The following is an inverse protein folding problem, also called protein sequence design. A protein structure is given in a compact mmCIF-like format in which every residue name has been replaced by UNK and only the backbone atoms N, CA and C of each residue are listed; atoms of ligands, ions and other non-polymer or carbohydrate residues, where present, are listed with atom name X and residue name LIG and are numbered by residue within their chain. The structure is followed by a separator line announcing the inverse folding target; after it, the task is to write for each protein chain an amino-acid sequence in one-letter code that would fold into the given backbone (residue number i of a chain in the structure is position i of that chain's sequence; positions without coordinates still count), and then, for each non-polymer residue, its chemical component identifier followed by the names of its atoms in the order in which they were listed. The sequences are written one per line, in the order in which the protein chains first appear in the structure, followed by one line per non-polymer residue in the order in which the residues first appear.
data_IF_241428758295
#
_entry.id   IF_241428758295
#
_cell.length_a   1.000
_cell.length_b   1.000
_cell.length_c   1.000
_cell.angle_alpha   90.00
_cell.angle_beta   90.00
_cell.angle_gamma   90.00
#
_symmetry.space_group_name_H-M   'P 1'
#
loop_
_entity.id
_entity.type
_entity.pdbx_description
1 polymer ?
#
# COMPACT_ATOMS: atom_id res chain seq x y z
N UNK A 1 0.96 -5.78 44.95
CA UNK A 1 0.72 -6.95 43.71
C UNK A 1 2.71 -7.58 43.78
N UNK A 2 2.91 -8.55 44.05
CA UNK A 2 4.24 -9.56 43.67
C UNK A 2 4.73 -9.67 42.32
N UNK A 3 5.90 -8.43 42.15
CA UNK A 3 5.93 -8.76 40.65
C UNK A 3 6.45 -10.52 40.35
N UNK A 4 5.94 -10.91 39.32
CA UNK A 4 6.15 -12.05 38.74
C UNK A 4 7.61 -12.23 38.02
N UNK A 5 8.98 -12.35 38.53
CA UNK A 5 10.02 -12.35 37.33
C UNK A 5 9.86 -13.91 36.18
N UNK A 6 9.40 -13.51 35.36
CA UNK A 6 9.88 -14.97 34.84
C UNK A 6 11.25 -14.94 33.94
N UNK A 7 12.17 -15.85 33.92
CA UNK A 7 13.21 -16.46 33.59
C UNK A 7 12.97 -16.85 32.76
N UNK A 8 13.42 -16.43 31.48
CA UNK A 8 13.53 -17.43 29.80
C UNK A 8 14.90 -16.88 29.39
N UNK A 9 15.49 -18.30 28.63
CA UNK A 9 16.63 -17.96 27.61
C UNK A 9 16.78 -16.86 26.90
N UNK A 10 18.52 -16.64 26.67
CA UNK A 10 18.22 -15.77 25.39
C UNK A 10 17.32 -16.20 23.90
N UNK A 11 17.61 -17.71 24.07
CA UNK A 11 17.47 -18.15 22.76
C UNK A 11 16.11 -18.30 22.55
N UNK A 12 14.89 -18.45 23.38
CA UNK A 12 13.96 -18.65 23.48
C UNK A 12 13.24 -16.99 22.85
N UNK A 13 13.75 -16.71 23.92
CA UNK A 13 13.67 -14.48 23.00
C UNK A 13 13.73 -14.26 22.04
N UNK A 14 14.63 -14.55 21.81
CA UNK A 14 15.36 -14.38 20.33
C UNK A 14 14.40 -15.24 19.23
N UNK A 15 13.83 -16.51 19.68
CA UNK A 15 13.02 -16.97 18.61
C UNK A 15 11.69 -16.81 18.68
N UNK A 16 11.44 -16.28 19.64
CA UNK A 16 10.10 -15.48 19.41
C UNK A 16 9.95 -14.15 18.86
N UNK A 17 10.51 -12.90 19.11
CA UNK A 17 10.78 -11.87 18.35
C UNK A 17 10.88 -11.86 17.24
N UNK A 18 11.78 -12.86 16.63
CA UNK A 18 12.05 -13.26 15.16
C UNK A 18 11.04 -13.61 14.55
N UNK A 19 10.39 -14.91 15.05
CA UNK A 19 9.37 -15.36 14.58
C UNK A 19 8.09 -14.11 14.28
N UNK A 20 7.69 -13.14 15.45
CA UNK A 20 6.53 -12.24 15.47
C UNK A 20 7.02 -11.26 14.12
N UNK A 21 8.54 -10.81 14.19
CA UNK A 21 9.07 -9.92 13.58
C UNK A 21 8.54 -10.75 11.92
N UNK A 22 9.42 -11.69 11.50
CA UNK A 22 8.83 -12.36 10.42
C UNK A 22 7.42 -12.12 9.89
N UNK A 23 6.60 -12.80 10.77
CA UNK A 23 5.20 -13.10 10.55
C UNK A 23 4.59 -11.18 10.17
N UNK A 24 4.68 -10.65 10.82
CA UNK A 24 4.41 -9.15 10.49
C UNK A 24 5.35 -8.83 9.22
N UNK A 25 6.65 -8.57 8.57
CA UNK A 25 7.10 -8.66 7.38
C UNK A 25 6.20 -9.59 6.31
N UNK A 26 5.68 -10.27 6.62
CA UNK A 26 5.31 -11.57 5.61
C UNK A 26 4.10 -10.72 5.58
N UNK A 27 2.88 -10.47 6.64
CA UNK A 27 1.85 -10.32 6.51
C UNK A 27 1.49 -8.77 6.23
N UNK A 28 2.26 -7.89 6.66
CA UNK A 28 2.03 -6.59 7.17
C UNK A 28 2.70 -5.39 6.22
N UNK A 29 3.63 -6.35 4.80
CA UNK A 29 4.74 -5.37 4.47
C UNK A 29 4.78 -6.14 2.80
N UNK A 30 5.10 -7.36 2.84
CA UNK A 30 5.83 -7.50 1.76
C UNK A 30 5.41 -8.07 0.88
N UNK A 31 4.26 -9.18 0.79
CA UNK A 31 3.33 -9.73 -0.06
C UNK A 31 1.75 -8.41 0.04
N UNK A 32 1.88 -8.83 -1.57
CA UNK A 32 0.50 -8.61 -1.96
C UNK A 32 -0.80 -9.56 -1.50
N UNK A 33 -1.99 -8.78 -1.26
CA UNK A 33 -2.89 -9.42 -0.97
C UNK A 33 -3.48 -10.01 -2.08
N UNK A 34 -3.83 -11.70 -2.24
CA UNK A 34 -4.08 -12.03 -3.24
C UNK A 34 -5.56 -11.48 -4.11
N UNK A 35 -6.55 -10.91 -3.27
CA UNK A 35 -8.07 -10.63 -3.28
C UNK A 35 -7.69 -9.31 -4.20
N UNK A 36 -6.80 -8.08 -4.02
CA UNK A 36 -6.79 -6.74 -4.25
C UNK A 36 -5.14 -6.23 -5.04
N UNK A 37 -4.42 -7.83 -5.14
CA UNK A 37 -3.29 -7.23 -5.39
C UNK A 37 -2.22 -6.24 -4.70
N UNK A 38 -2.64 -5.43 -3.38
CA UNK A 38 -1.75 -4.72 -3.20
C UNK A 38 -0.90 -5.50 -1.78
N UNK A 39 -0.27 -4.40 -1.56
CA UNK A 39 0.36 -4.50 -0.29
C UNK A 39 -0.30 -3.38 0.40
N UNK A 40 -0.24 -3.58 1.62
CA UNK A 40 -0.68 -2.68 3.19
C UNK A 40 -0.33 -0.81 2.67
N UNK A 41 0.60 -0.79 2.55
CA UNK A 41 1.12 0.32 2.00
C UNK A 41 0.50 1.28 0.94
N UNK A 42 0.20 0.35 -0.07
CA UNK A 42 -0.46 0.53 -1.21
C UNK A 42 -2.11 0.78 -0.66
N UNK A 43 -2.88 -0.07 -0.73
CA UNK A 43 -3.72 0.24 -0.10
C UNK A 43 -4.35 0.94 0.93
N UNK A 44 -3.53 1.72 1.90
CA UNK A 44 -3.86 2.64 2.66
C UNK A 44 -3.45 4.45 1.85
N UNK A 45 -2.55 4.39 0.81
CA UNK A 45 -2.27 5.49 0.01
C UNK A 45 -3.41 5.55 -0.82
N UNK A 46 -3.82 4.73 -1.74
CA UNK A 46 -5.44 4.82 -2.49
C UNK A 46 -6.69 5.28 -1.58
N UNK A 47 -6.78 4.49 -0.43
CA UNK A 47 -8.01 4.57 1.20
C UNK A 47 -8.11 5.97 0.71
N UNK A 48 -6.69 6.40 1.53
CA UNK A 48 -6.53 8.22 2.32
C UNK A 48 -7.02 9.13 0.87
N UNK A 49 -6.22 8.99 -0.05
CA UNK A 49 -6.54 9.61 -1.64
C UNK A 49 -8.04 9.57 -1.63
N UNK A 50 -8.75 8.33 -1.60
CA UNK A 50 -10.38 8.15 -1.63
C UNK A 50 -10.98 8.76 -0.94
N UNK A 51 -10.80 8.66 0.18
CA UNK A 51 -11.31 9.20 1.52
C UNK A 51 -11.11 10.72 1.91
N UNK A 52 -10.46 11.40 1.42
CA UNK A 52 -9.92 12.96 0.99
C UNK A 52 -11.28 13.16 -0.23
N UNK A 53 -11.59 12.69 -1.07
CA UNK A 53 -11.79 12.77 -2.33
C UNK A 53 -11.15 13.64 -3.31
N UNK A 54 -10.01 12.92 -3.02
CA UNK A 54 -8.55 13.09 -4.48
C UNK A 54 -9.00 12.02 -5.81
N UNK A 55 -9.98 12.37 -6.14
CA UNK A 55 -10.61 11.60 -7.18
C UNK A 55 -10.07 11.98 -8.80
N UNK A 56 -10.12 11.17 -9.83
CA UNK A 56 -9.66 11.46 -10.65
C UNK A 56 -10.08 12.91 -11.78
N UNK A 57 -11.39 12.80 -11.21
CA UNK A 57 -12.12 14.10 -11.74
C UNK A 57 -12.06 15.61 -11.01
N UNK A 58 -11.11 15.27 -10.15
CA UNK A 58 -10.68 16.23 -9.07
C UNK A 58 -9.25 17.05 -9.41
N UNK A 59 -9.17 18.47 -9.44
CA UNK A 59 -7.70 18.83 -9.83
C UNK A 59 -6.74 18.12 -8.57
N UNK A 60 -5.14 18.15 -9.61
CA UNK A 60 -4.58 17.48 -8.46
C UNK A 60 -3.95 17.89 -7.00
N UNK A 61 -3.65 17.55 -6.29
CA UNK A 61 -3.46 17.53 -4.82
C UNK A 61 -1.85 17.74 -4.55
N UNK A 62 -0.51 18.34 -3.87
CA UNK A 62 0.66 18.02 -3.53
C UNK A 62 0.46 16.78 -3.23
N UNK A 63 1.06 15.79 -3.20
CA UNK A 63 2.01 14.33 -2.89
C UNK A 63 2.30 14.81 -1.77
N UNK A 64 3.02 15.73 -0.81
CA UNK A 64 3.25 16.07 0.85
C UNK A 64 1.57 15.74 1.42
N UNK A 65 0.90 16.54 0.85
CA UNK A 65 -0.57 16.51 1.58
C UNK A 65 -1.07 15.00 1.62
N UNK A 66 -1.10 13.96 0.71
CA UNK A 66 -1.25 12.53 1.14
C UNK A 66 -0.28 11.75 1.97
N UNK A 67 0.98 12.27 1.68
CA UNK A 67 1.84 11.35 2.60
C UNK A 67 1.97 11.74 3.72
N UNK A 68 1.88 13.10 4.18
CA UNK A 68 1.14 13.13 5.82
C UNK A 68 -0.02 12.86 6.27
N UNK A 69 -0.97 12.48 5.26
CA UNK A 69 -2.66 11.93 5.90
C UNK A 69 -2.48 10.38 5.76
N UNK A 70 -1.45 9.69 5.05
CA UNK A 70 -1.41 7.95 4.94
C UNK A 70 -0.20 7.81 6.69
N UNK A 71 0.46 8.69 6.78
CA UNK A 71 1.44 8.64 7.98
C UNK A 71 0.90 8.76 9.09
N UNK A 72 -0.14 10.03 9.23
CA UNK A 72 -0.66 10.21 10.29
C UNK A 72 -1.75 9.36 10.86
N UNK A 73 -2.10 8.97 9.82
CA UNK A 73 -3.70 8.32 10.35
C UNK A 73 -3.59 6.87 10.14
N UNK A 74 -3.12 6.19 9.24
CA UNK A 74 -2.58 4.64 8.62
C UNK A 74 -1.33 4.23 8.33
N UNK A 75 -0.34 4.79 8.82
CA UNK A 75 0.69 3.89 8.47
C UNK A 75 2.45 4.61 9.09
N UNK A 76 2.20 4.16 10.07
CA UNK A 76 3.52 4.82 11.38
C UNK A 76 4.52 4.97 10.74
N UNK A 77 5.00 5.21 9.60
CA UNK A 77 6.50 4.79 9.01
C UNK A 77 6.98 5.87 8.63
N UNK A 78 8.28 5.95 8.26
CA UNK A 78 9.31 6.71 7.03
C UNK A 78 8.33 7.35 6.00
N UNK A 79 8.48 8.88 6.14
CA UNK A 79 8.09 9.52 4.83
C UNK A 79 7.97 9.23 3.27
N UNK A 80 9.54 8.79 3.46
CA UNK A 80 9.92 8.68 1.94
C UNK A 80 9.49 7.28 1.82
N UNK A 81 9.21 6.32 2.03
CA UNK A 81 9.01 5.09 1.91
C UNK A 81 7.65 5.21 1.34
N UNK A 82 6.44 5.92 2.21
CA UNK A 82 5.29 5.95 1.92
C UNK A 82 5.10 6.54 0.26
N UNK A 83 6.01 7.84 0.25
CA UNK A 83 5.63 8.29 -1.01
C UNK A 83 6.53 7.58 -2.21
N UNK A 84 7.68 6.99 -2.13
CA UNK A 84 8.34 6.25 -2.90
C UNK A 84 7.13 5.50 -3.51
N UNK A 85 6.36 4.41 -2.04
CA UNK A 85 5.08 3.67 -2.74
C UNK A 85 4.40 4.62 -3.66
N UNK A 86 3.77 5.84 -3.34
CA UNK A 86 2.58 6.10 -4.21
C UNK A 86 3.43 6.84 -5.51
N UNK A 87 4.83 7.08 -6.18
CA UNK A 87 5.72 7.43 -6.86
C UNK A 87 5.59 5.93 -8.34
N UNK A 88 6.17 4.65 -7.12
CA UNK A 88 5.87 3.24 -7.93
C UNK A 88 4.33 3.18 -8.96
N UNK A 89 3.24 3.46 -7.85
CA UNK A 89 1.73 3.51 -8.31
C UNK A 89 1.28 3.99 -9.49
N UNK A 90 2.27 5.39 -9.85
CA UNK A 90 2.06 6.43 -10.66
C UNK A 90 3.30 6.25 -12.49
N UNK A 91 4.19 4.83 -11.85
CA UNK A 91 5.03 4.92 -13.20
C UNK A 91 4.46 3.86 -13.76
N UNK A 92 4.69 4.08 -15.52
CA UNK A 92 3.92 3.40 -16.20
C UNK A 92 4.76 2.15 -17.00
N UNK A 93 6.40 2.40 -16.66
CA UNK A 93 6.79 1.46 -16.85
C UNK A 93 7.17 0.40 -15.85
N UNK A 94 6.27 0.29 -14.36
CA UNK A 94 6.22 -0.35 -13.14
C UNK A 94 4.99 -1.07 -12.85
N UNK A 95 4.24 -0.02 -13.16
CA UNK A 95 2.83 -0.48 -13.41
C UNK A 95 2.36 -0.42 -15.14
N UNK A 96 1.62 -1.89 -15.27
CA UNK A 96 0.86 -1.94 -16.58
C UNK A 96 -0.62 -0.99 -16.52
N UNK A 97 -1.11 -1.10 -15.65
CA UNK A 97 -2.29 -0.29 -15.00
C UNK A 97 -1.82 0.99 -13.87
N UNK A 98 -1.24 1.86 -14.31
CA UNK A 98 -0.93 3.01 -12.83
C UNK A 98 -2.43 3.24 -12.08
N UNK A 99 -2.14 3.14 -10.83
CA UNK A 99 -3.51 3.24 -9.88
C UNK A 99 -3.32 5.08 -9.41
N UNK A 100 -2.16 5.84 -9.80
CA UNK A 100 -1.96 6.72 -8.85
C UNK A 100 -1.87 7.60 -10.42
N UNK A 101 -2.64 8.80 -10.79
CA UNK A 101 -2.40 9.80 -11.68
C UNK A 101 -1.42 11.03 -11.23
N UNK A 102 0.12 10.70 -12.08
CA UNK A 102 0.69 11.89 -11.00
C UNK A 102 1.29 12.70 -11.78
N UNK A 103 1.59 14.23 -11.60
CA UNK A 103 2.05 15.54 -12.38
C UNK A 103 3.15 16.08 -11.77
N UNK A 104 4.43 16.62 -12.51
CA UNK A 104 5.49 16.61 -12.20
C UNK A 104 6.78 15.42 -12.82
N UNK A 105 7.53 16.05 -11.91
CA UNK A 105 9.18 14.81 -12.10
C UNK A 105 8.82 13.59 -11.07
N UNK A 106 7.69 12.30 -11.34
CA UNK A 106 8.05 10.98 -11.07
C UNK A 106 9.68 10.45 -11.37
N UNK A 107 10.51 10.54 -11.79
CA UNK A 107 11.08 9.53 -11.92
C UNK A 107 11.31 9.23 -13.43
N UNK A 108 11.73 8.02 -13.61
CA UNK A 108 12.46 7.70 -15.17
C UNK A 108 12.56 6.00 -15.64
N UNK A 109 12.45 5.44 -16.51
CA UNK A 109 12.85 4.23 -16.87
C UNK A 109 14.56 4.02 -16.04
N UNK A 110 15.10 4.79 -16.52
CA UNK A 110 16.71 4.92 -16.38
C UNK A 110 17.07 5.00 -14.68
N UNK A 111 16.10 4.90 -13.74
CA UNK A 111 16.33 4.74 -12.51
C UNK A 111 16.61 6.39 -11.88
N UNK A 112 16.24 7.69 -12.74
CA UNK A 112 16.52 8.60 -11.99
C UNK A 112 15.10 8.59 -10.57
N UNK A 113 15.69 8.95 -10.02
CA UNK A 113 14.92 9.70 -8.57
C UNK A 113 13.62 10.68 -9.13
N UNK A 114 12.55 10.48 -8.36
CA UNK A 114 11.27 11.13 -8.39
C UNK A 114 11.65 12.87 -7.67
N UNK A 115 11.49 13.47 -8.30
CA UNK A 115 11.31 15.09 -7.26
C UNK A 115 11.06 15.06 -6.01
N UNK A 116 10.99 15.42 -5.14
CA UNK A 116 10.56 15.94 -3.35
C UNK A 116 9.12 15.87 -4.02
N UNK A 117 8.91 15.62 -3.08
CA UNK A 117 6.78 14.99 -2.92
C UNK A 117 6.53 16.90 -2.50
N UNK A 118 7.15 17.53 -2.49
CA UNK A 118 6.50 18.92 -2.28
C UNK A 118 6.19 19.67 -3.65
N UNK A 119 7.28 19.47 -4.69
CA UNK A 119 7.13 19.68 -6.17
C UNK A 119 5.90 18.91 -6.83
N UNK A 120 5.50 17.75 -6.50
CA UNK A 120 4.84 16.67 -7.56
C UNK A 120 3.41 16.81 -6.57
N UNK A 121 2.20 16.62 -7.75
CA UNK A 121 0.90 16.41 -7.46
C UNK A 121 0.39 15.20 -8.26
N UNK A 122 -0.54 14.88 -7.01
CA UNK A 122 -1.07 13.38 -7.19
C UNK A 122 -2.61 13.55 -7.09
N UNK A 123 -3.47 12.53 -7.82
CA UNK A 123 -4.80 11.89 -7.49
C UNK A 123 -4.74 10.67 -7.99
N UNK A 124 -5.65 10.36 -7.55
CA UNK A 124 -6.21 8.68 -8.26
C UNK A 124 -6.22 8.71 -9.92
N UNK A 125 -6.02 7.33 -10.06
CA UNK A 125 -6.45 6.98 -11.68
C UNK A 125 -7.63 6.65 -11.90
N UNK A 126 -8.04 6.64 -12.90
CA UNK A 126 -9.55 6.47 -13.14
C UNK A 126 -9.69 4.87 -12.64
N UNK A 127 -8.74 3.98 -12.98
CA UNK A 127 -9.08 2.41 -12.76
C UNK A 127 -9.05 2.09 -11.50
N UNK A 128 -8.44 2.71 -10.38
CA UNK A 128 -8.32 2.63 -8.79
C UNK A 128 -9.87 2.89 -8.57
N UNK A 129 -10.67 3.45 -8.75
CA UNK A 129 -11.92 3.82 -8.39
C UNK A 129 -12.78 2.36 -8.94
N UNK A 130 -12.58 1.31 -9.69
CA UNK A 130 -12.75 0.00 -9.89
C UNK A 130 -12.30 -1.06 -8.40
N UNK A 131 -11.06 -1.04 -8.24
CA UNK A 131 -10.46 -1.38 -7.00
C UNK A 131 -11.34 -0.84 -5.33
N UNK A 132 -11.98 0.45 -5.59
CA UNK A 132 -12.59 0.94 -4.65
C UNK A 132 -14.11 0.80 -4.30
N UNK A 133 -14.30 0.60 -5.96
CA UNK A 133 -16.18 0.73 -6.15
C UNK A 133 -17.05 0.25 -5.06
N UNK A 134 -17.81 0.22 -4.27
CA UNK A 134 -18.84 -0.32 -3.10
C UNK A 134 -18.24 -0.62 -2.07
N UNK A 135 -17.13 0.11 -1.95
CA UNK A 135 -16.23 -0.15 -0.36
C UNK A 135 -16.99 0.81 1.07
N UNK A 136 -18.20 1.60 0.84
CA UNK A 136 -18.94 2.00 1.50
C UNK A 136 -19.87 1.45 1.75
N UNK A 137 -20.53 0.24 0.93
CA UNK A 137 -21.75 -0.72 1.14
C UNK A 137 -21.31 -2.10 1.85
N UNK A 138 -20.50 -1.55 2.98
CA UNK A 138 -19.85 -3.25 3.54
C UNK A 138 -19.37 -4.61 2.94
N UNK A 139 -18.88 -4.59 2.07
CA UNK A 139 -18.64 -5.18 0.91
C UNK A 139 -17.17 -6.19 1.89
N UNK A 140 -16.92 -5.12 2.45
CA UNK A 140 -14.92 -5.97 2.97
C UNK A 140 -14.87 -5.96 4.28
N UNK A 141 -14.35 -6.40 5.35
CA UNK A 141 -13.89 -5.95 6.48
C UNK A 141 -13.29 -4.86 6.82
N UNK A 142 -13.27 -4.53 7.96
CA UNK A 142 -12.91 -3.32 8.14
C UNK A 142 -11.84 -3.07 9.41
N UNK A 143 -10.39 -2.88 9.45
CA UNK A 143 -10.03 -3.00 10.86
C UNK A 143 -9.91 -1.53 11.45
N UNK A 144 -9.16 -1.70 12.43
CA UNK A 144 -9.03 -0.14 13.74
C UNK A 144 -7.66 0.16 12.80
N UNK A 145 -7.59 1.46 12.95
CA UNK A 145 -5.94 1.45 12.33
C UNK A 145 -5.05 1.71 13.74
N UNK A 146 -3.94 2.04 13.37
CA UNK A 146 -2.70 1.81 14.57
C UNK A 146 -3.17 2.53 16.07
N UNK A 147 -3.76 3.33 15.76
CA UNK A 147 -3.96 4.12 17.26
C UNK A 147 -5.25 3.91 17.41
N UNK A 148 -6.22 3.63 17.13
CA UNK A 148 -7.56 2.72 17.27
C UNK A 148 -8.52 4.60 16.81
N UNK A 149 -8.19 5.19 16.08
CA UNK A 149 -8.68 6.51 16.67
C UNK A 149 -9.96 6.18 15.08
N UNK A 150 -10.02 5.64 13.88
CA UNK A 150 -10.08 5.40 12.50
C UNK A 150 -10.36 3.82 12.22
N UNK A 151 -11.18 3.79 10.93
CA UNK A 151 -11.36 2.58 10.78
C UNK A 151 -10.16 2.49 8.90
N UNK A 152 -9.98 1.39 8.50
CA UNK A 152 -9.01 1.04 7.67
C UNK A 152 -9.76 -0.51 7.13
N UNK A 153 -9.80 -0.30 5.22
CA UNK A 153 -10.24 -1.56 5.00
C UNK A 153 -9.12 -2.76 4.59
N UNK A 154 -8.97 -4.15 4.97
CA UNK A 154 -8.23 -5.27 5.18
C UNK A 154 -7.83 -5.34 4.00
N UNK A 155 -8.76 -4.96 3.04
CA UNK A 155 -8.65 -5.30 1.46
C UNK A 155 -9.62 -4.36 0.81
N UNK A 156 -9.88 -4.29 -0.55
CA UNK A 156 -10.52 -3.60 -1.02
C UNK A 156 -11.40 -4.99 -1.85
N UNK A 157 -12.69 -4.03 -2.43
CA UNK A 157 -13.84 -4.87 -3.26
C UNK A 157 -12.92 -5.39 -4.68
N UNK A 158 -12.59 -4.87 -5.61
CA UNK A 158 -11.59 -5.33 -6.25
C UNK A 158 -12.31 -5.71 -7.39
N UNK A 159 -12.62 -4.78 -8.38
CA UNK A 159 -13.45 -5.42 -9.43
C UNK A 159 -13.03 -5.94 -10.56
N UNK A 160 -11.39 -6.06 -10.51
CA UNK A 160 -10.76 -6.77 -11.51
C UNK A 160 -9.66 -7.25 -10.90
N UNK A 161 -8.76 -8.16 -11.59
CA UNK A 161 -7.97 -9.13 -10.31
C UNK A 161 -6.93 -8.05 -10.91
N UNK A 162 -6.29 -7.25 -9.81
CA UNK A 162 -5.51 -6.20 -9.77
C UNK A 162 -4.27 -6.80 -9.87
N UNK A 163 -3.89 -8.15 -9.09
CA UNK A 163 -2.63 -8.53 -8.40
C UNK A 163 -2.40 -9.16 -9.86
N UNK A 164 -3.31 -9.77 -11.18
CA UNK A 164 -2.13 -10.59 -12.09
C UNK A 164 -2.15 -9.68 -13.67
N UNK A 165 -3.05 -8.15 -13.25
CA UNK A 165 -3.12 -7.22 -14.21
C UNK A 165 -1.91 -6.17 -14.04
N UNK A 166 -1.38 -6.27 -12.90
CA UNK A 166 -0.27 -5.23 -12.49
C UNK A 166 0.85 -5.90 -11.78
N UNK A 167 0.88 -7.06 -11.68
CA UNK A 167 1.69 -8.24 -11.26
C UNK A 167 2.17 -7.60 -9.67
N UNK A 168 3.14 -8.46 -9.37
CA UNK A 168 3.48 -8.17 -8.17
C UNK A 168 5.22 -8.93 -7.97
N UNK A 169 6.13 -8.46 -7.04
CA UNK A 169 7.05 -8.51 -6.77
C UNK A 169 7.67 -8.11 -5.00
N UNK A 170 7.76 -8.98 -4.32
CA UNK A 170 7.94 -8.78 -3.07
C UNK A 170 8.87 -10.10 -2.20
N UNK A 171 9.81 -9.58 -1.34
CA UNK A 171 10.69 -10.45 -0.81
C UNK A 171 10.02 -10.34 0.82
N UNK A 172 9.88 -11.79 1.46
CA UNK A 172 9.94 -11.52 2.64
C UNK A 172 10.40 -12.46 3.97
N UNK A 173 10.34 -12.84 5.12
CA UNK A 173 11.60 -13.96 5.76
C UNK A 173 10.62 -15.45 5.44
N UNK A 174 11.07 -16.20 4.27
CA UNK A 174 11.19 -17.42 3.98
C UNK A 174 10.73 -17.52 2.72
N UNK A 175 9.36 -16.20 2.35
CA UNK A 175 8.93 -16.41 1.23
C UNK A 175 9.13 -15.40 0.15
N UNK A 176 8.97 -15.30 -1.13
CA UNK A 176 8.94 -14.52 -2.08
C UNK A 176 7.94 -14.77 -2.91
N UNK A 177 7.99 -13.72 -3.76
CA UNK A 177 6.54 -13.39 -4.55
C UNK A 177 7.42 -12.58 -5.96
N UNK A 178 6.50 -13.47 -7.20
CA UNK A 178 7.46 -12.46 -8.07
C UNK A 178 6.65 -13.03 -9.60
N UNK A 179 5.19 -11.97 -9.93
CA UNK A 179 3.92 -12.15 -10.49
C UNK A 179 4.04 -10.98 -11.58
N UNK A 180 4.61 -11.83 -12.96
CA UNK A 180 4.12 -10.83 -13.92
C UNK A 180 3.03 -10.47 -14.36
N UNK A 181 3.35 -9.13 -14.47
CA UNK A 181 1.48 -8.45 -15.55
C UNK A 181 0.84 -8.82 -16.59
N UNK A 182 -0.20 -8.99 -16.42
CA UNK A 182 -0.66 -9.78 -17.87
C UNK A 182 -1.97 -8.72 -18.44
N UNK A 183 -2.36 -8.99 -19.74
CA UNK A 183 -3.03 -8.22 -20.07
C UNK A 183 -4.77 -8.32 -19.62
N UNK A 184 -5.19 -7.41 -19.07
CA UNK A 184 -6.86 -7.16 -18.57
C UNK A 184 -7.61 -8.06 -19.57
N UNK A 185 -7.76 -8.08 -20.64
CA UNK A 185 -9.07 -8.53 -21.56
C UNK A 185 -8.24 -9.87 -21.97
N UNK A 186 -7.15 -10.71 -21.38
CA UNK A 186 -6.88 -11.93 -21.87
C UNK A 186 -6.93 -12.52 -20.49
N UNK A 187 -7.45 -11.95 -19.28
CA UNK A 187 -7.27 -12.20 -17.78
C UNK A 187 -8.71 -12.45 -17.61
N UNK A 188 -10.14 -11.37 -17.74
CA UNK A 188 -11.15 -12.19 -17.84
C UNK A 188 -11.97 -12.83 -18.79
#
# INVERSE_FOLDING_TARGET
MTEKNIIMSLEDIMGDRFGRYSKYIIQDRALPDVRDGLKPVQRRILYAMWKEGNLPTKPYRKSAKTVGTVIGNYHPHGDSSVYEAMVRLSQDWKMRMPLVDMQGNNGSIDNDPAAAMRYTEARLAPIALDLIKDIDKETVPMALNFDDTEYEPTVFPAKYPNLLVNGATGISAGYATDIPPHNLEEVI
#
